data_IF_863297995263
#
_entry.id   IF_863297995263
#
_cell.length_a   1.000
_cell.length_b   1.000
_cell.length_c   1.000
_cell.angle_alpha   90.00
_cell.angle_beta   90.00
_cell.angle_gamma   90.00
#
_symmetry.space_group_name_H-M   'P 1'
#
loop_
_entity.id
_entity.type
_entity.pdbx_description
1 polymer ?
#
# COMPACT_ATOMS: atom_id res chain seq x y z
N UNK A 1 14.74 13.55 -22.76
CA UNK A 1 14.33 14.62 -21.35
C UNK A 1 15.59 15.13 -21.58
N UNK A 2 15.91 16.38 -20.22
CA UNK A 2 16.64 17.13 -20.41
C UNK A 2 16.92 17.06 -19.31
N UNK A 3 18.73 16.81 -18.53
CA UNK A 3 18.96 16.29 -17.27
C UNK A 3 19.62 17.73 -16.81
N UNK A 4 18.89 18.25 -15.50
CA UNK A 4 19.33 19.09 -15.26
C UNK A 4 19.25 19.16 -13.51
N UNK A 5 20.31 19.72 -13.15
CA UNK A 5 20.99 19.55 -11.44
C UNK A 5 20.03 21.05 -10.83
N UNK A 6 19.90 20.60 -9.57
CA UNK A 6 18.86 21.92 -9.32
C UNK A 6 19.72 22.16 -7.78
N UNK A 7 19.38 23.61 -7.20
CA UNK A 7 20.34 23.45 -5.79
C UNK A 7 19.25 22.24 -4.93
N UNK A 8 20.28 22.06 -3.59
CA UNK A 8 19.57 21.69 -2.32
C UNK A 8 18.85 22.55 -1.55
N UNK A 9 19.89 23.57 -1.43
CA UNK A 9 19.16 24.72 -0.72
C UNK A 9 17.97 25.44 -1.16
N UNK A 10 17.06 24.82 -0.23
CA UNK A 10 15.22 25.37 -0.94
C UNK A 10 14.91 26.17 0.51
N UNK A 11 13.53 26.42 0.13
CA UNK A 11 12.34 26.91 0.53
C UNK A 11 11.24 25.91 1.04
N UNK A 12 11.14 25.54 2.21
CA UNK A 12 10.71 24.14 2.88
C UNK A 12 8.95 24.18 1.80
N UNK A 13 8.63 22.73 1.59
CA UNK A 13 7.50 22.30 0.69
C UNK A 13 6.68 21.67 1.40
N UNK A 14 5.34 21.52 1.11
CA UNK A 14 4.05 20.64 2.15
C UNK A 14 4.47 19.14 1.56
N UNK A 15 5.40 18.81 1.07
CA UNK A 15 5.49 17.00 0.38
C UNK A 15 4.96 15.95 1.33
N UNK A 16 4.72 16.31 2.65
CA UNK A 16 4.18 15.25 3.95
C UNK A 16 5.10 14.71 4.84
N UNK A 17 6.37 15.01 4.39
CA UNK A 17 7.37 14.79 5.15
C UNK A 17 7.76 15.88 6.12
N UNK A 18 8.73 15.42 7.47
CA UNK A 18 9.40 16.99 8.06
C UNK A 18 10.92 17.06 6.90
N UNK A 19 11.23 18.34 7.13
CA UNK A 19 11.85 19.10 6.30
C UNK A 19 13.53 19.03 7.24
N UNK A 20 14.67 18.39 6.62
CA UNK A 20 15.88 18.97 7.04
C UNK A 20 15.83 19.96 7.28
N UNK A 21 16.66 20.97 8.06
CA UNK A 21 16.59 22.46 8.39
C UNK A 21 17.86 23.22 8.32
N UNK A 22 18.12 23.87 7.65
CA UNK A 22 20.25 24.65 7.65
C UNK A 22 19.87 25.60 8.48
N UNK A 23 20.86 26.47 9.15
CA UNK A 23 20.21 27.76 9.38
C UNK A 23 21.10 28.68 8.86
N UNK A 24 20.18 29.89 8.16
CA UNK A 24 21.03 30.56 7.30
C UNK A 24 21.97 32.13 8.28
N UNK A 25 23.32 32.08 8.06
CA UNK A 25 24.34 32.25 8.64
C UNK A 25 23.94 33.99 8.54
N UNK A 26 23.44 34.57 7.75
CA UNK A 26 22.95 35.91 7.26
C UNK A 26 21.79 36.59 7.45
N UNK A 27 21.04 35.79 7.76
CA UNK A 27 19.33 36.12 8.21
C UNK A 27 19.46 35.40 9.46
N UNK A 28 19.51 35.61 10.55
CA UNK A 28 19.27 34.93 12.05
C UNK A 28 17.52 35.08 12.00
N UNK A 29 17.55 33.41 12.70
CA UNK A 29 16.01 33.03 12.87
C UNK A 29 15.13 32.82 11.62
N UNK A 30 15.90 32.61 10.31
CA UNK A 30 15.84 32.02 9.30
C UNK A 30 16.19 31.20 9.05
N UNK A 31 16.01 30.20 7.92
CA UNK A 31 16.25 28.63 7.85
C UNK A 31 16.13 28.16 6.11
N UNK A 32 17.22 27.55 5.63
CA UNK A 32 16.78 26.57 4.61
C UNK A 32 16.24 25.44 4.74
N UNK A 33 15.35 24.74 3.69
CA UNK A 33 15.19 23.06 3.75
C UNK A 33 15.79 22.63 2.88
N UNK A 34 16.34 21.30 3.17
CA UNK A 34 17.02 20.14 2.55
C UNK A 34 15.93 19.45 1.93
N UNK A 35 15.89 18.86 0.40
CA UNK A 35 14.62 19.15 -0.40
C UNK A 35 13.95 17.33 -0.46
N UNK A 36 12.97 17.15 -0.24
CA UNK A 36 11.95 16.07 -0.24
C UNK A 36 12.14 15.66 -1.37
N UNK A 37 11.84 16.29 -2.51
CA UNK A 37 12.37 16.15 -3.72
C UNK A 37 12.75 17.72 -4.73
N UNK A 38 13.00 17.48 -5.57
CA UNK A 38 13.30 19.49 -6.24
C UNK A 38 11.64 19.76 -6.82
N UNK A 39 11.06 19.69 -6.30
CA UNK A 39 9.17 20.08 -6.50
C UNK A 39 9.52 21.23 -6.94
N UNK A 40 9.78 21.79 -6.28
CA UNK A 40 9.28 23.34 -6.58
C UNK A 40 10.83 24.18 -8.07
N UNK A 41 11.69 23.28 -8.14
CA UNK A 41 12.86 23.71 -9.29
C UNK A 41 11.84 23.12 -10.56
N UNK A 42 11.59 21.71 -10.43
CA UNK A 42 10.85 20.85 -11.49
C UNK A 42 9.87 21.36 -12.29
N UNK A 43 9.39 21.72 -11.22
CA UNK A 43 7.57 22.56 -11.85
C UNK A 43 7.57 24.31 -11.93
N UNK A 44 9.03 24.85 -11.94
CA UNK A 44 9.34 25.98 -12.87
C UNK A 44 9.69 25.61 -13.86
N UNK A 45 10.89 24.34 -14.15
CA UNK A 45 11.17 24.21 -16.02
C UNK A 45 10.44 23.86 -16.36
N UNK A 46 9.10 22.95 -15.94
CA UNK A 46 7.33 22.76 -16.51
C UNK A 46 7.25 24.31 -16.94
N UNK A 47 6.96 24.95 -16.58
CA UNK A 47 6.34 26.42 -16.35
C UNK A 47 7.36 26.89 -17.50
N UNK A 48 8.44 27.06 -17.69
CA UNK A 48 9.99 27.32 -18.53
C UNK A 48 9.99 27.03 -19.61
N UNK A 49 8.89 25.89 -20.20
CA UNK A 49 9.02 25.05 -21.12
C UNK A 49 10.03 23.81 -21.53
N UNK A 50 10.16 23.25 -20.07
CA UNK A 50 11.36 22.09 -20.10
C UNK A 50 9.84 20.39 -20.20
N UNK A 51 10.12 20.83 -21.34
CA UNK A 51 8.59 19.63 -21.54
C UNK A 51 9.01 18.43 -20.75
N UNK A 52 10.07 17.98 -20.84
CA UNK A 52 10.37 16.59 -20.54
C UNK A 52 12.27 16.59 -19.26
N UNK A 53 12.18 16.73 -18.31
CA UNK A 53 12.81 16.77 -17.45
C UNK A 53 13.35 15.41 -16.53
N UNK A 54 14.49 15.52 -16.59
CA UNK A 54 14.82 14.30 -15.13
C UNK A 54 16.33 15.10 -14.21
N UNK A 55 16.72 14.30 -13.14
CA UNK A 55 17.88 14.44 -12.49
C UNK A 55 17.95 13.69 -11.48
N UNK A 56 19.21 12.80 -11.10
CA UNK A 56 19.77 11.78 -10.19
C UNK A 56 19.48 12.44 -9.18
N UNK A 57 18.46 12.99 -8.22
CA UNK A 57 18.34 13.95 -7.44
C UNK A 57 18.94 13.17 -5.73
N UNK A 58 19.73 14.10 -5.20
CA UNK A 58 19.54 13.49 -4.04
C UNK A 58 18.15 14.33 -2.71
N UNK A 59 17.43 13.49 -2.18
CA UNK A 59 16.55 13.43 -1.01
C UNK A 59 16.54 13.55 0.00
N UNK A 60 15.95 14.15 0.64
CA UNK A 60 15.91 14.26 2.38
C UNK A 60 14.92 14.40 2.85
N UNK A 61 14.63 13.47 4.02
CA UNK A 61 13.30 12.99 4.83
C UNK A 61 12.97 12.83 6.50
N UNK A 62 12.69 13.70 7.11
CA UNK A 62 12.95 13.63 8.32
C UNK A 62 11.69 12.44 8.87
N UNK A 63 11.74 11.20 8.88
CA UNK A 63 10.82 10.22 8.81
C UNK A 63 11.60 9.21 9.78
N UNK A 64 10.65 8.11 10.64
CA UNK A 64 11.28 7.08 11.27
C UNK A 64 12.09 6.08 10.43
N UNK A 65 12.85 5.79 10.57
CA UNK A 65 13.76 4.65 10.16
C UNK A 65 12.50 3.25 10.24
N UNK A 66 13.01 2.73 8.66
CA UNK A 66 11.99 1.50 8.56
C UNK A 66 13.18 0.64 7.10
N UNK A 67 12.96 -0.48 7.23
CA UNK A 67 14.04 -1.78 6.26
C UNK A 67 13.86 -0.91 4.82
N UNK A 68 13.05 0.03 4.72
CA UNK A 68 12.84 0.07 2.94
C UNK A 68 12.94 1.86 3.12
N UNK A 69 13.51 2.51 4.32
CA UNK A 69 13.33 4.00 4.77
C UNK A 69 14.89 4.60 5.19
N UNK A 70 15.24 5.61 4.44
CA UNK A 70 16.28 6.10 4.98
C UNK A 70 16.05 7.73 4.90
N UNK A 71 16.76 8.47 5.82
CA UNK A 71 16.43 9.79 6.01
C UNK A 71 17.50 10.88 4.78
N UNK A 72 18.15 9.90 4.23
CA UNK A 72 19.05 10.71 2.87
C UNK A 72 18.75 9.27 1.78
N UNK A 73 18.55 9.42 0.84
CA UNK A 73 18.31 9.14 -0.37
C UNK A 73 18.09 9.43 -1.87
N UNK A 74 18.69 8.89 -2.45
CA UNK A 74 18.44 9.05 -4.29
C UNK A 74 17.26 8.81 -5.13
N UNK A 75 16.91 9.60 -5.57
CA UNK A 75 15.88 9.50 -6.98
C UNK A 75 16.11 9.40 -7.71
N UNK A 76 16.00 8.73 -8.99
CA UNK A 76 15.49 9.28 -10.49
C UNK A 76 14.44 10.23 -10.23
N UNK A 77 14.44 11.31 -10.63
CA UNK A 77 13.29 12.27 -10.62
C UNK A 77 13.29 12.45 -11.81
N UNK A 78 12.14 12.67 -12.15
CA UNK A 78 11.34 13.01 -13.75
C UNK A 78 9.71 14.01 -13.43
N UNK A 79 9.86 14.99 -14.57
CA UNK A 79 8.74 15.57 -14.75
C UNK A 79 8.47 15.97 -15.97
N UNK A 80 7.58 15.80 -16.40
CA UNK A 80 6.68 16.02 -17.96
C UNK A 80 5.69 16.62 -17.78
N UNK A 81 5.18 17.23 -18.60
CA UNK A 81 4.23 18.49 -19.36
C UNK A 81 3.50 17.86 -20.45
N UNK A 82 1.98 18.35 -20.32
CA UNK A 82 0.91 17.77 -21.76
C UNK A 82 1.30 16.20 -21.32
N UNK A 83 0.79 15.24 -20.65
CA UNK A 83 0.55 14.03 -20.52
C UNK A 83 -0.06 13.26 -19.56
N UNK A 84 -0.71 12.39 -19.11
CA UNK A 84 -0.96 11.75 -18.44
C UNK A 84 -0.74 10.45 -17.44
N UNK A 85 -1.96 10.13 -16.51
CA UNK A 85 -1.20 9.27 -16.00
C UNK A 85 -0.29 7.76 -16.91
N UNK A 86 -0.62 7.39 -18.03
CA UNK A 86 -0.68 6.23 -19.04
C UNK A 86 0.55 6.45 -19.42
N UNK A 87 1.04 7.98 -20.07
CA UNK A 87 2.59 8.51 -20.61
C UNK A 87 3.34 8.20 -19.77
N UNK A 88 3.36 8.64 -18.58
CA UNK A 88 4.52 8.42 -17.40
C UNK A 88 4.91 7.07 -17.01
N UNK A 89 3.36 5.88 -17.02
CA UNK A 89 3.86 4.63 -16.67
C UNK A 89 4.70 4.21 -17.93
N UNK A 90 4.35 4.46 -19.26
CA UNK A 90 4.82 3.71 -20.43
C UNK A 90 6.15 4.17 -20.33
N UNK A 91 6.72 5.56 -20.24
CA UNK A 91 8.19 5.89 -20.18
C UNK A 91 8.86 4.98 -18.98
N UNK A 92 8.27 4.55 -17.60
CA UNK A 92 8.81 4.13 -16.62
C UNK A 92 8.78 2.67 -17.14
N UNK A 93 8.30 1.87 -17.47
CA UNK A 93 7.91 0.58 -17.90
C UNK A 93 9.09 0.11 -19.03
N UNK A 94 9.37 0.98 -19.55
CA UNK A 94 10.22 0.93 -20.90
C UNK A 94 11.92 1.40 -19.72
N UNK A 95 12.10 2.50 -19.13
CA UNK A 95 13.33 1.91 -18.30
C UNK A 95 13.03 0.97 -17.38
N UNK A 96 12.32 0.49 -16.87
CA UNK A 96 12.81 -0.33 -15.79
C UNK A 96 12.84 -1.44 -16.71
N UNK A 97 12.20 -2.21 -17.70
CA UNK A 97 12.73 -3.11 -18.60
C UNK A 97 14.37 -3.17 -19.42
N UNK A 98 14.51 -2.23 -19.54
CA UNK A 98 15.74 -1.85 -19.86
C UNK A 98 16.85 -1.86 -18.57
N UNK A 99 16.50 -1.14 -17.88
CA UNK A 99 17.34 -1.55 -16.63
C UNK A 99 17.46 -3.09 -16.08
N UNK A 100 16.61 -3.86 -15.99
CA UNK A 100 16.42 -4.99 -15.53
C UNK A 100 17.23 -5.92 -16.77
N UNK A 101 16.96 -5.98 -17.81
CA UNK A 101 17.63 -6.59 -19.01
C UNK A 101 19.22 -6.24 -19.24
N UNK A 102 19.12 -4.89 -18.38
CA UNK A 102 21.07 -4.77 -19.21
C UNK A 102 22.13 -4.70 -18.01
N UNK A 103 21.56 -5.07 -17.04
CA UNK A 103 22.30 -4.84 -15.28
C UNK A 103 22.30 -6.49 -15.09
N UNK A 104 20.40 -7.05 -15.11
CA UNK A 104 20.31 -8.27 -14.02
C UNK A 104 20.11 -9.66 -15.09
N UNK A 105 20.24 -9.15 -16.81
CA UNK A 105 19.72 -10.10 -17.49
C UNK A 105 18.36 -11.04 -17.35
N UNK A 106 17.50 -9.98 -16.99
CA UNK A 106 16.14 -10.37 -16.90
C UNK A 106 15.21 -9.64 -17.62
N UNK A 107 14.39 -10.30 -18.10
CA UNK A 107 13.32 -9.73 -18.87
C UNK A 107 11.85 -9.50 -18.09
N UNK A 108 11.39 -7.87 -18.16
CA UNK A 108 10.15 -7.73 -17.45
C UNK A 108 9.53 -7.90 -18.38
N UNK A 109 8.56 -8.62 -17.88
CA UNK A 109 7.02 -8.86 -18.64
C UNK A 109 5.91 -7.07 -19.19
N UNK A 110 5.57 -6.79 -20.36
CA UNK A 110 5.14 -5.16 -20.29
C UNK A 110 3.95 -5.91 -21.07
N UNK A 111 3.24 -5.16 -21.31
CA UNK A 111 2.87 -3.99 -19.78
C UNK A 111 2.49 -4.46 -18.44
N UNK A 112 3.15 -4.21 -17.67
CA UNK A 112 3.43 -4.57 -16.13
C UNK A 112 1.62 -4.17 -15.24
N UNK A 113 1.43 -5.51 -14.65
CA UNK A 113 0.46 -5.46 -13.89
C UNK A 113 -0.54 -4.44 -13.64
N UNK A 114 -1.21 -3.43 -13.59
CA UNK A 114 -2.10 -2.74 -12.75
C UNK A 114 -3.17 -3.10 -11.87
N UNK A 115 -3.48 -2.47 -10.88
CA UNK A 115 -4.04 -3.11 -9.78
C UNK A 115 -4.69 -1.38 -9.22
N UNK A 116 -6.02 -1.13 -8.55
CA UNK A 116 -6.22 -0.69 -7.99
C UNK A 116 -5.62 -0.70 -6.89
N UNK A 117 -5.66 0.65 -5.71
CA UNK A 117 -5.28 0.78 -4.07
C UNK A 117 -6.58 -0.66 -3.96
N UNK A 118 -7.66 0.39 -3.84
CA UNK A 118 -8.52 -0.76 -3.39
C UNK A 118 -8.31 -1.80 -3.33
N UNK A 119 -8.78 -2.57 -4.75
CA UNK A 119 -8.24 -3.96 -5.03
C UNK A 119 -7.12 -4.75 -3.93
N UNK A 120 -5.50 -4.10 -4.43
CA UNK A 120 -4.33 -4.03 -3.61
C UNK A 120 -4.70 -4.51 -2.07
N UNK A 121 -5.66 -3.58 -1.28
CA UNK A 121 -5.82 -3.58 0.21
C UNK A 121 -6.76 -4.65 0.48
N UNK A 122 -7.94 -4.99 -0.12
CA UNK A 122 -9.02 -5.89 -0.25
C UNK A 122 -8.00 -7.66 -0.13
N UNK A 123 -7.24 -7.98 -2.00
CA UNK A 123 -6.66 -9.01 -1.61
C UNK A 123 -5.21 -9.12 -0.88
N UNK A 124 -4.90 -8.55 -0.42
CA UNK A 124 -3.40 -8.55 -0.05
C UNK A 124 -3.28 -7.60 1.40
N UNK A 125 -3.97 -6.61 1.44
CA UNK A 125 -4.07 -6.25 2.66
C UNK A 125 -2.85 -5.17 2.91
N UNK A 126 -2.55 -4.56 1.67
CA UNK A 126 -1.09 -3.62 1.65
C UNK A 126 -1.35 -2.90 0.12
N UNK A 127 -1.03 -1.59 0.07
CA UNK A 127 -0.75 -0.83 -1.16
C UNK A 127 0.60 -1.22 -1.56
N UNK A 128 1.24 -2.18 -0.96
CA UNK A 128 2.64 -2.68 -1.71
C UNK A 128 2.74 -4.25 -1.72
N UNK A 129 1.74 -4.86 -2.04
CA UNK A 129 1.90 -5.89 -2.00
C UNK A 129 3.02 -6.83 -2.81
N UNK A 130 3.50 -8.20 -2.44
CA UNK A 130 4.38 -8.86 -2.40
C UNK A 130 2.98 -9.96 -3.22
N UNK A 131 3.99 -10.20 -4.75
CA UNK A 131 2.73 -10.92 -5.76
C UNK A 131 3.86 -12.51 -5.80
N UNK A 132 4.92 -12.87 -4.88
CA UNK A 132 5.78 -13.68 -5.33
C UNK A 132 4.87 -15.02 -4.81
N UNK A 133 3.88 -14.71 -4.04
CA UNK A 133 3.62 -15.93 -3.79
C UNK A 133 2.05 -15.92 -3.42
N UNK A 134 1.07 -16.43 -3.32
CA UNK A 134 -0.18 -16.20 -3.28
C UNK A 134 -0.83 -15.59 -2.11
N UNK A 135 -1.69 -16.63 -1.06
CA UNK A 135 -2.43 -16.32 0.01
C UNK A 135 -2.59 -15.21 0.56
N UNK A 136 -3.92 -14.86 -0.61
CA UNK A 136 -4.67 -13.63 -0.83
C UNK A 136 -5.79 -13.67 0.41
N UNK A 137 -6.30 -12.24 0.76
CA UNK A 137 -7.03 -12.01 2.05
C UNK A 137 -8.67 -12.78 0.82
N UNK A 138 -9.34 -13.28 1.40
CA UNK A 138 -10.81 -14.07 0.82
C UNK A 138 -11.53 -12.97 2.14
N UNK A 139 -12.85 -12.09 1.49
CA UNK A 139 -13.82 -11.48 2.19
C UNK A 139 -14.43 -12.86 2.61
N UNK A 140 -14.91 -12.92 3.79
CA UNK A 140 -16.15 -13.87 4.16
C UNK A 140 -16.95 -13.55 5.05
N UNK A 141 -17.15 -12.06 4.53
CA UNK A 141 -18.47 -11.23 5.62
C UNK A 141 -20.01 -11.86 5.34
N UNK A 142 -20.03 -11.97 3.83
CA UNK A 142 -21.83 -12.23 3.77
C UNK A 142 -21.44 -14.31 4.13
N UNK A 143 -20.40 -14.72 4.00
CA UNK A 143 -20.78 -16.13 4.22
C UNK A 143 -20.72 -16.72 5.88
N UNK A 144 -20.48 -15.57 7.24
CA UNK A 144 -20.27 -15.65 8.29
C UNK A 144 -21.60 -14.81 9.11
N UNK A 145 -22.13 -13.74 8.13
CA UNK A 145 -23.40 -12.98 8.36
C UNK A 145 -24.44 -14.05 9.11
N UNK A 146 -24.99 -13.67 10.63
CA UNK A 146 -25.77 -14.22 11.42
C UNK A 146 -24.99 -15.43 12.17
N UNK A 147 -23.75 -16.03 12.20
CA UNK A 147 -23.93 -17.00 12.72
C UNK A 147 -23.22 -16.87 14.30
N UNK A 148 -23.48 -17.84 14.38
CA UNK A 148 -23.25 -17.96 16.42
C UNK A 148 -22.44 -17.18 17.11
N UNK A 149 -20.89 -17.00 15.95
CA UNK A 149 -19.42 -16.11 17.05
C UNK A 149 -19.65 -14.87 17.05
N UNK A 150 -20.07 -14.25 18.08
CA UNK A 150 -20.15 -13.41 18.12
C UNK A 150 -18.88 -11.89 17.83
N UNK A 151 -17.63 -12.35 17.70
CA UNK A 151 -16.68 -11.69 17.81
C UNK A 151 -17.12 -11.25 15.79
N UNK A 152 -17.70 -12.31 15.09
CA UNK A 152 -17.65 -12.21 13.77
C UNK A 152 -18.89 -11.31 13.45
N UNK A 153 -20.18 -11.69 14.19
CA UNK A 153 -21.39 -10.55 14.00
C UNK A 153 -20.71 -9.27 14.24
N UNK A 154 -20.56 -9.02 15.65
CA UNK A 154 -20.17 -7.50 16.15
C UNK A 154 -19.19 -6.93 15.17
N UNK A 155 -18.08 -7.48 14.40
CA UNK A 155 -17.42 -6.78 13.64
C UNK A 155 -18.05 -6.05 12.56
N UNK A 156 -19.19 -7.25 12.11
CA UNK A 156 -20.27 -6.43 10.75
C UNK A 156 -21.43 -5.75 11.11
N UNK A 157 -21.73 -5.94 12.33
CA UNK A 157 -22.84 -4.77 13.05
C UNK A 157 -21.77 -3.24 13.34
N UNK A 158 -20.86 -3.35 13.53
CA UNK A 158 -19.95 -2.10 13.37
C UNK A 158 -19.43 -1.82 12.08
N UNK A 159 -19.86 -2.16 11.08
CA UNK A 159 -19.54 -2.16 9.35
C UNK A 159 -17.99 -2.16 8.75
N UNK A 160 -17.58 -3.26 10.15
CA UNK A 160 -16.67 -4.03 9.58
C UNK A 160 -16.15 -4.81 8.44
N UNK A 161 -15.24 -5.80 8.11
CA UNK A 161 -15.30 -6.84 7.85
C UNK A 161 -15.05 -8.14 8.29
N UNK A 162 -15.22 -9.24 7.99
CA UNK A 162 -14.11 -10.75 8.55
C UNK A 162 -13.40 -11.55 7.35
N UNK A 163 -12.19 -11.53 7.46
CA UNK A 163 -11.58 -11.78 5.90
C UNK A 163 -10.48 -12.98 6.39
N UNK A 164 -10.16 -13.83 5.51
CA UNK A 164 -9.27 -14.87 6.19
C UNK A 164 -8.15 -14.98 4.69
N UNK A 165 -7.17 -15.69 5.46
CA UNK A 165 -5.90 -16.08 4.71
C UNK A 165 -5.94 -17.71 5.07
N UNK A 166 -5.48 -18.37 3.55
CA UNK A 166 -5.13 -19.84 3.97
C UNK A 166 -3.64 -19.86 3.63
N UNK A 167 -3.16 -20.35 5.19
CA UNK A 167 -1.93 -21.36 4.51
C UNK A 167 -2.02 -22.38 4.70
N UNK A 168 -1.43 -22.91 3.41
CA UNK A 168 -1.34 -24.27 2.69
C UNK A 168 -0.29 -24.89 3.37
N UNK A 169 -0.32 -26.23 3.93
CA UNK A 169 0.42 -27.10 4.93
C UNK A 169 0.26 -26.85 5.90
N UNK A 170 0.10 -25.68 6.54
CA UNK A 170 0.19 -25.64 8.15
C UNK A 170 -0.57 -25.92 9.09
N UNK A 171 -1.73 -27.39 8.42
CA UNK A 171 -2.81 -27.53 9.85
C UNK A 171 -2.24 -28.27 10.96
N UNK A 172 -0.59 -28.86 11.03
CA UNK A 172 -0.51 -29.42 11.74
C UNK A 172 0.50 -28.55 13.03
N UNK A 173 0.21 -26.91 12.29
CA UNK A 173 0.91 -26.19 13.63
C UNK A 173 0.78 -26.31 14.33
N UNK A 174 2.02 -26.57 15.41
CA UNK A 174 2.15 -26.18 17.33
C UNK A 174 1.13 -25.07 17.34
N UNK A 175 0.56 -25.72 18.43
CA UNK A 175 -0.48 -24.36 19.59
C UNK A 175 0.23 -23.05 19.62
N UNK A 176 1.52 -23.63 20.59
CA UNK A 176 2.53 -22.37 20.33
C UNK A 176 3.17 -21.53 19.90
N UNK A 177 3.02 -21.88 18.53
CA UNK A 177 3.32 -21.02 17.57
C UNK A 177 2.19 -20.44 16.51
N UNK A 178 0.99 -20.40 16.92
CA UNK A 178 -0.51 -20.21 16.65
C UNK A 178 -0.52 -19.20 17.28
N UNK A 179 -0.38 -18.79 18.72
CA UNK A 179 -0.54 -18.17 19.93
C UNK A 179 1.01 -17.27 19.67
N UNK A 180 1.68 -17.39 18.89
CA UNK A 180 2.77 -16.48 18.80
C UNK A 180 2.31 -15.86 17.33
N UNK A 181 1.68 -16.25 16.62
CA UNK A 181 0.56 -15.61 15.34
C UNK A 181 -0.11 -14.70 16.09
N UNK A 182 -0.52 -15.46 16.88
CA UNK A 182 -2.05 -14.17 17.61
C UNK A 182 -1.74 -13.00 18.28
N UNK A 183 -0.17 -13.00 18.80
CA UNK A 183 0.65 -11.79 19.76
C UNK A 183 0.96 -10.86 18.16
N UNK A 184 1.71 -11.43 17.63
CA UNK A 184 1.98 -10.75 15.87
C UNK A 184 0.79 -10.22 15.73
N UNK A 185 -0.70 -10.33 15.15
CA UNK A 185 -1.81 -9.83 14.89
C UNK A 185 -1.98 -8.87 15.97
N UNK A 186 -1.48 -8.77 17.22
CA UNK A 186 -1.86 -7.58 17.69
C UNK A 186 -1.19 -6.47 17.66
N UNK A 187 -0.13 -6.47 17.52
CA UNK A 187 0.86 -5.18 16.94
C UNK A 187 0.27 -4.67 15.99
N UNK A 188 -0.38 -5.23 15.07
CA UNK A 188 -1.18 -4.20 14.09
C UNK A 188 -2.63 -3.88 14.22
N UNK A 189 -2.62 -4.42 15.79
CA UNK A 189 -4.38 -3.40 15.97
C UNK A 189 -5.58 -4.69 16.45
N UNK A 190 -5.06 -5.78 15.65
CA UNK A 190 -6.51 -6.93 15.76
C UNK A 190 -6.44 -6.86 17.89
N UNK A 191 -7.89 -7.99 17.97
CA UNK A 191 -8.31 -7.34 19.30
C UNK A 191 -7.70 -9.45 19.89
N UNK A 192 -7.52 -10.16 18.07
CA UNK A 192 -7.43 -11.78 18.70
C UNK A 192 -7.29 -12.37 16.99
N UNK A 193 -6.92 -13.41 17.16
CA UNK A 193 -6.71 -14.05 15.84
C UNK A 193 -7.85 -15.61 15.93
N UNK A 194 -8.86 -15.18 15.14
CA UNK A 194 -9.41 -16.81 14.54
C UNK A 194 -9.00 -17.62 13.64
N UNK A 195 -9.00 -18.98 13.96
CA UNK A 195 -8.37 -19.85 12.97
C UNK A 195 -8.65 -21.21 12.94
N UNK A 196 -8.77 -22.27 12.40
CA UNK A 196 -9.13 -23.28 11.43
C UNK A 196 -7.97 -24.12 11.54
N UNK A 197 -7.62 -25.00 11.96
CA UNK A 197 -6.51 -26.25 11.38
C UNK A 197 -7.44 -27.30 10.61
N UNK A 198 -7.35 -27.42 9.90
CA UNK A 198 -7.90 -28.71 9.06
C UNK A 198 -6.51 -30.10 8.80
N UNK A 199 -7.18 -31.06 9.67
CA UNK A 199 -6.38 -32.16 9.53
C UNK A 199 -6.34 -32.96 8.66
N UNK A 200 -5.27 -33.73 8.51
CA UNK A 200 -5.18 -34.65 7.08
C UNK A 200 -6.16 -35.10 7.07
N UNK A 201 -7.31 -36.29 8.06
CA UNK A 201 -8.69 -36.61 7.96
C UNK A 201 -9.38 -36.00 7.40
N UNK A 202 -9.58 -34.68 7.18
CA UNK A 202 -10.70 -33.84 6.95
C UNK A 202 -11.25 -33.41 8.28
N UNK A 203 -10.84 -33.49 9.22
CA UNK A 203 -11.45 -32.89 10.59
C UNK A 203 -10.58 -31.72 11.30
N UNK A 204 -11.49 -30.99 11.88
CA UNK A 204 -11.08 -29.39 12.38
C UNK A 204 -10.44 -29.45 13.83
N UNK A 205 -9.43 -28.38 13.98
CA UNK A 205 -9.57 -27.89 15.66
C UNK A 205 -9.35 -26.30 14.76
N UNK A 206 -10.40 -25.97 15.29
CA UNK A 206 -10.60 -24.16 15.72
C UNK A 206 -10.67 -23.64 16.45
N UNK A 207 -10.71 -22.25 16.73
CA UNK A 207 -11.05 -21.31 18.14
C UNK A 207 -12.54 -21.04 18.07
N UNK A 208 -13.24 -21.27 17.15
CA UNK A 208 -14.69 -21.02 17.63
C UNK A 208 -15.89 -22.16 17.02
N UNK A 209 -15.18 -23.40 16.67
CA UNK A 209 -16.08 -24.30 15.96
C UNK A 209 -16.85 -24.39 16.97
N UNK A 210 -17.08 -24.08 18.46
CA UNK A 210 -18.18 -24.40 19.36
C UNK A 210 -19.69 -23.55 19.07
N UNK A 211 -19.33 -22.10 18.35
CA UNK A 211 -20.13 -20.94 18.20
C UNK A 211 -20.87 -21.23 16.83
N UNK A 212 -20.28 -22.29 15.84
CA UNK A 212 -20.74 -22.80 14.46
C UNK A 212 -21.26 -23.70 14.40
N UNK A 213 -22.30 -24.27 13.58
CA UNK A 213 -22.86 -25.09 12.60
C UNK A 213 -22.03 -25.95 11.79
N UNK A 214 -22.20 -27.22 11.40
CA UNK A 214 -20.66 -28.02 10.97
C UNK A 214 -21.38 -27.41 9.54
N UNK A 215 -22.44 -26.68 8.75
CA UNK A 215 -22.53 -26.13 7.49
C UNK A 215 -21.66 -25.12 7.26
N UNK A 216 -21.75 -24.18 8.27
CA UNK A 216 -21.13 -22.29 8.25
C UNK A 216 -19.99 -23.04 8.49
N UNK A 217 -19.06 -23.95 9.13
CA UNK A 217 -18.09 -24.17 8.54
C UNK A 217 -17.40 -25.00 7.82
N UNK A 218 -18.32 -25.77 7.21
CA UNK A 218 -17.71 -26.13 5.84
C UNK A 218 -17.97 -24.84 4.48
N UNK A 219 -18.55 -23.51 4.87
CA UNK A 219 -19.17 -22.62 3.88
C UNK A 219 -17.99 -21.85 4.24
N UNK A 220 -16.78 -21.96 5.29
CA UNK A 220 -16.16 -21.22 5.17
C UNK A 220 -14.89 -21.83 5.05
N UNK A 221 -14.55 -23.04 5.42
CA UNK A 221 -13.85 -23.57 4.75
C UNK A 221 -13.66 -23.95 3.23
N UNK A 222 -14.34 -24.07 2.49
CA UNK A 222 -14.84 -23.93 1.12
C UNK A 222 -14.83 -22.28 0.56
N UNK A 223 -14.99 -21.39 1.32
CA UNK A 223 -14.61 -19.96 0.72
C UNK A 223 -13.19 -19.57 0.50
N UNK A 224 -12.20 -19.98 1.52
CA UNK A 224 -10.43 -20.18 1.52
C UNK A 224 -10.37 -21.05 0.99
N UNK A 225 -10.87 -21.99 -0.14
CA UNK A 225 -10.48 -23.09 -0.79
C UNK A 225 -9.44 -24.39 0.12
N UNK A 226 -10.16 -24.14 1.56
CA UNK A 226 -9.48 -25.23 2.66
C UNK A 226 -9.40 -26.83 2.23
N UNK A 227 -8.43 -26.90 2.36
CA UNK A 227 -7.85 -28.75 1.91
C UNK A 227 -7.11 -29.28 3.51
N UNK A 228 -7.57 -30.73 3.45
CA UNK A 228 -6.43 -31.30 4.44
C UNK A 228 -5.29 -30.87 4.50
N UNK A 229 -4.68 -30.86 6.03
CA UNK A 229 -3.58 -29.83 6.26
C UNK A 229 -3.47 -28.99 5.82
N UNK A 230 -4.14 -27.74 5.59
CA UNK A 230 -4.15 -26.36 5.54
C UNK A 230 -4.45 -25.61 7.32
N UNK A 231 -4.10 -24.51 7.47
CA UNK A 231 -4.67 -23.92 8.62
C UNK A 231 -4.96 -22.53 7.70
N UNK A 232 -6.07 -22.40 7.94
CA UNK A 232 -7.15 -20.78 7.94
C UNK A 232 -6.97 -20.02 8.91
N UNK A 233 -6.68 -18.92 8.70
CA UNK A 233 -5.99 -17.54 10.03
C UNK A 233 -7.57 -16.39 9.25
N UNK A 234 -8.02 -15.89 10.73
CA UNK A 234 -9.06 -14.99 10.55
C UNK A 234 -8.77 -13.49 11.41
N UNK A 235 -9.36 -12.68 10.38
CA UNK A 235 -9.49 -11.41 11.57
C UNK A 235 -10.62 -10.95 10.98
N UNK A 236 -11.06 -10.26 11.96
CA UNK A 236 -12.55 -9.56 11.91
C UNK A 236 -12.66 -8.48 12.96
N UNK A 237 -12.88 -6.96 12.14
CA UNK A 237 -12.55 -5.57 13.05
C UNK A 237 -12.94 -4.55 11.71
N UNK A 238 -12.85 -3.50 11.77
CA UNK A 238 -12.57 -2.20 10.96
C UNK A 238 -12.09 -2.60 9.74
N UNK A 239 -12.16 -2.26 8.48
CA UNK A 239 -11.59 -2.79 7.16
C UNK A 239 -9.61 -2.59 7.66
N UNK A 240 -9.51 -1.16 7.59
CA UNK A 240 -7.83 -0.86 8.29
C UNK A 240 -7.44 -1.78 8.93
N UNK A 241 -8.12 -2.55 9.92
CA UNK A 241 -7.58 -3.27 11.30
C UNK A 241 -7.34 -4.97 10.73
N UNK A 242 -8.16 -5.00 10.10
CA UNK A 242 -8.13 -6.49 9.19
C UNK A 242 -7.36 -6.47 7.81
N UNK A 243 -7.13 -5.12 7.08
CA UNK A 243 -6.09 -5.26 6.23
C UNK A 243 -4.73 -5.20 6.48
N UNK A 244 -4.20 -4.29 7.54
CA UNK A 244 -2.91 -4.05 8.14
C UNK A 244 -2.34 -5.69 8.96
N UNK A 245 -3.45 -6.15 9.30
CA UNK A 245 -3.13 -7.86 9.83
C UNK A 245 -3.01 -8.31 9.00
N UNK A 246 -3.93 -9.06 8.37
CA UNK A 246 -3.45 -9.97 7.11
C UNK A 246 -2.50 -10.02 6.59
N UNK A 247 -2.31 -8.69 6.02
CA UNK A 247 -1.08 -8.27 5.07
C UNK A 247 -0.08 -8.37 5.86
N UNK A 248 0.44 -8.10 6.67
CA UNK A 248 1.47 -8.59 7.76
C UNK A 248 1.40 -9.95 7.74
N UNK A 249 0.56 -10.55 8.20
CA UNK A 249 0.09 -11.95 8.92
C UNK A 249 1.00 -13.16 7.75
N UNK A 250 0.22 -12.26 6.06
CA UNK A 250 0.52 -13.12 4.87
C UNK A 250 2.12 -13.07 4.81
N UNK A 251 2.98 -12.14 4.52
CA UNK A 251 4.02 -11.95 4.44
C UNK A 251 5.18 -12.36 5.32
N UNK A 252 4.65 -12.40 6.96
CA UNK A 252 5.34 -13.34 7.75
C UNK A 252 5.27 -14.75 7.63
N UNK A 253 4.30 -14.99 7.44
CA UNK A 253 4.25 -16.59 7.04
C UNK A 253 4.70 -16.86 5.54
N UNK A 254 4.91 -15.76 4.76
CA UNK A 254 5.56 -16.40 3.55
C UNK A 254 6.81 -16.74 4.02
N UNK A 255 7.52 -16.06 4.79
CA UNK A 255 8.67 -15.76 4.78
C UNK A 255 9.31 -17.12 5.59
N UNK A 256 8.52 -17.18 6.74
CA UNK A 256 8.62 -18.50 7.86
C UNK A 256 8.46 -20.09 6.39
N UNK A 257 7.36 -19.68 5.60
CA UNK A 257 7.27 -21.22 4.95
C UNK A 257 8.43 -21.18 3.63
N UNK A 258 9.53 -20.05 3.71
CA UNK A 258 10.38 -19.67 2.23
C UNK A 258 9.83 -19.92 0.95
N UNK A 259 8.64 -19.26 0.60
CA UNK A 259 8.21 -18.74 -0.26
C UNK A 259 8.71 -17.79 -0.72
N UNK A 260 9.84 -16.84 -0.32
CA UNK A 260 9.82 -16.02 -0.75
C UNK A 260 11.23 -15.97 -1.67
N UNK A 261 10.78 -16.40 -3.12
CA UNK A 261 12.14 -16.57 -4.43
C UNK A 261 12.85 -15.46 -4.38
N UNK A 262 14.05 -14.74 -4.61
CA UNK A 262 14.76 -13.76 -4.37
C UNK A 262 15.28 -13.69 -5.49
N UNK A 263 15.41 -14.87 -6.77
CA UNK A 263 15.22 -14.84 -8.15
C UNK A 263 13.88 -14.11 -8.92
N UNK A 264 12.84 -13.88 -8.59
CA UNK A 264 11.63 -13.71 -8.84
C UNK A 264 11.15 -12.40 -8.78
N UNK A 265 11.05 -11.64 -9.69
CA UNK A 265 10.94 -9.86 -9.68
C UNK A 265 9.44 -9.68 -10.65
N UNK A 266 8.83 -9.73 -9.18
CA UNK A 266 7.13 -9.13 -9.63
C UNK A 266 6.74 -8.15 -9.33
N UNK A 267 6.35 -7.40 -10.54
CA UNK A 267 6.08 -5.89 -10.50
C UNK A 267 4.62 -5.83 -10.95
N UNK A 268 4.31 -4.90 -9.97
CA UNK A 268 2.60 -4.00 -10.04
C UNK A 268 2.40 -2.84 -9.74
N UNK A 269 1.69 -1.68 -11.01
CA UNK A 269 1.46 -0.57 -10.59
C UNK A 269 0.15 -0.34 -9.81
N UNK A 270 0.35 0.20 -8.62
CA UNK A 270 -0.91 0.67 -8.20
C UNK A 270 -1.38 1.98 -8.35
N UNK A 271 -2.80 1.96 -8.58
CA UNK A 271 -3.38 3.36 -9.00
C UNK A 271 -4.59 3.55 -8.20
N UNK A 272 -5.31 4.85 -8.68
CA UNK A 272 -6.29 5.18 -7.94
C UNK A 272 -6.01 5.09 -6.85
N UNK A 273 -5.82 5.92 -6.07
CA UNK A 273 -5.35 6.06 -4.56
C UNK A 273 -6.43 6.94 -4.26
N UNK A 274 -7.11 6.56 -3.03
CA UNK A 274 -8.48 7.88 -1.86
C UNK A 274 -6.91 9.29 -2.55
N UNK A 275 -7.62 10.15 -2.52
CA UNK A 275 -7.27 11.39 -2.54
C UNK A 275 -7.35 12.29 -1.30
N UNK A 276 -8.14 11.59 -0.46
CA UNK A 276 -7.55 12.37 0.95
C UNK A 276 -7.83 11.01 1.79
N UNK A 277 -7.83 11.05 3.07
CA UNK A 277 -7.65 10.13 4.34
C UNK A 277 -8.42 10.67 4.85
N UNK A 278 -9.33 10.17 6.50
CA UNK A 278 -9.43 11.02 7.49
C UNK A 278 -8.56 11.09 8.37
N UNK A 279 -8.12 11.79 9.35
CA UNK A 279 -7.28 11.84 10.20
C UNK A 279 -8.03 11.86 11.78
N UNK A 280 -8.05 11.53 12.34
CA UNK A 280 -8.90 11.53 14.07
C UNK A 280 -8.10 12.27 14.47
N UNK A 281 -6.30 12.39 14.51
CA UNK A 281 -5.55 13.42 15.17
C UNK A 281 -6.20 15.04 14.82
N UNK A 282 -6.04 15.08 13.69
CA UNK A 282 -6.24 16.53 12.97
C UNK A 282 -8.10 17.06 13.18
N UNK A 283 -8.96 15.43 13.24
CA UNK A 283 -10.50 15.46 13.05
C UNK A 283 -10.96 16.25 11.90
N UNK A 284 -10.15 16.30 10.03
CA UNK A 284 -10.73 16.64 9.30
C UNK A 284 -10.14 15.21 8.13
N UNK A 285 -10.65 15.70 7.04
CA UNK A 285 -9.64 14.92 5.89
C UNK A 285 -8.00 15.55 5.42
N UNK A 286 -7.21 14.93 5.30
CA UNK A 286 -6.24 15.43 4.90
C UNK A 286 -5.68 14.44 3.57
N UNK A 287 -4.94 15.38 2.66
CA UNK A 287 -4.26 14.36 1.21
C UNK A 287 -3.33 13.33 1.73
N UNK A 288 -3.61 12.32 1.24
CA UNK A 288 -2.90 10.60 1.45
C UNK A 288 -1.56 11.34 1.10
N UNK A 289 -1.15 11.53 -0.18
CA UNK A 289 0.16 11.43 -0.96
C UNK A 289 -0.10 13.21 -0.47
N UNK A 290 -0.04 14.27 -1.20
CA UNK A 290 0.19 15.63 -0.90
C UNK A 290 -0.88 16.59 -1.48
N UNK A 291 -0.78 18.04 -1.19
CA UNK A 291 -1.91 19.21 -1.43
C UNK A 291 -2.17 19.21 -2.59
N UNK A 292 -1.29 18.91 -3.81
CA UNK A 292 -1.28 19.07 -5.11
C UNK A 292 -1.44 18.04 -5.73
N UNK A 293 -1.89 16.89 -5.27
CA UNK A 293 -2.30 15.64 -6.46
C UNK A 293 -3.95 16.04 -6.76
N UNK A 294 -3.86 15.67 -8.46
CA UNK A 294 -4.91 15.72 -9.14
C UNK A 294 -5.96 14.50 -8.76
N UNK A 295 -7.26 15.08 -8.48
CA UNK A 295 -8.05 14.18 -8.05
C UNK A 295 -8.48 13.57 -9.67
N UNK A 296 -9.23 12.30 -9.58
CA UNK A 296 -9.85 11.99 -11.15
C UNK A 296 -11.03 12.18 -11.48
N UNK A 297 -11.00 13.03 -12.86
CA UNK A 297 -12.09 14.02 -13.37
C UNK A 297 -13.63 13.67 -12.96
N UNK A 298 -13.83 12.38 -13.16
CA UNK A 298 -14.95 11.74 -13.20
C UNK A 298 -15.44 11.96 -11.45
N UNK A 299 -14.17 12.14 -10.08
CA UNK A 299 -14.55 12.32 -8.98
C UNK A 299 -14.78 13.42 -8.41
N UNK A 300 -14.62 14.35 -9.53
CA UNK A 300 -15.15 16.00 -9.34
C UNK A 300 -15.90 16.20 -8.58
N UNK A 301 -17.12 15.67 -9.33
CA UNK A 301 -18.81 15.90 -8.41
C UNK A 301 -18.90 15.94 -7.62
N UNK A 302 -18.50 15.01 -6.06
CA UNK A 302 -18.54 14.59 -5.12
C UNK A 302 -17.52 14.98 -4.04
N UNK A 303 -16.16 15.56 -4.59
CA UNK A 303 -15.37 15.99 -3.53
C UNK A 303 -15.92 16.75 -2.55
N UNK A 304 -16.87 17.72 -2.51
CA UNK A 304 -17.43 18.05 -2.00
C UNK A 304 -18.41 17.69 -0.63
N UNK A 305 -18.92 16.77 -1.28
CA UNK A 305 -20.06 15.62 -0.55
C UNK A 305 -19.53 14.64 -0.30
N UNK A 306 -18.85 13.86 -0.66
CA UNK A 306 -17.85 12.61 -0.15
C UNK A 306 -16.74 12.25 -0.57
N UNK A 307 -15.78 13.46 0.32
CA UNK A 307 -14.52 13.40 -0.14
C UNK A 307 -13.72 12.27 -0.06
N UNK A 308 -14.28 11.34 1.19
CA UNK A 308 -13.33 10.05 1.53
C UNK A 308 -13.41 8.75 0.10
N UNK A 309 -14.12 9.13 -0.99
CA UNK A 309 -14.48 8.56 -1.81
C UNK A 309 -13.62 8.86 -3.18
N UNK A 310 -13.31 10.04 -3.43
CA UNK A 310 -12.29 10.89 -4.51
C UNK A 310 -11.05 10.15 -4.25
N UNK A 311 -10.25 9.61 -5.65
CA UNK A 311 -9.52 8.96 -5.68
C UNK A 311 -8.66 10.18 -6.52
N UNK A 312 -7.34 9.67 -6.56
CA UNK A 312 -6.10 10.64 -6.71
C UNK A 312 -5.56 9.99 -8.56
N UNK A 313 -5.54 10.77 -8.72
CA UNK A 313 -4.48 10.89 -10.43
C UNK A 313 -2.87 10.47 -9.76
N UNK A 314 -3.19 9.12 -9.03
CA UNK A 314 -1.55 8.95 -8.18
C UNK A 314 -1.22 7.23 -8.63
N UNK A 315 -0.15 7.11 -9.02
CA UNK A 315 0.21 5.81 -8.98
C UNK A 315 2.02 5.29 -8.95
N UNK A 316 1.84 4.34 -7.84
CA UNK A 316 3.57 3.69 -7.56
C UNK A 316 3.64 2.62 -7.79
N UNK A 317 4.88 1.98 -8.29
CA UNK A 317 5.17 1.12 -8.68
C UNK A 317 5.80 0.29 -8.13
N UNK A 318 5.42 -1.35 -7.65
CA UNK A 318 6.10 -1.65 -6.41
C UNK A 318 6.83 -3.08 -6.97
N UNK A 319 7.87 -3.57 -6.50
CA UNK A 319 8.52 -4.59 -6.94
C UNK A 319 8.60 -5.50 -5.26
N UNK A 320 7.99 -6.92 -5.65
CA UNK A 320 7.90 -7.44 -4.30
C UNK A 320 7.66 -6.68 -3.02
N UNK A 321 6.83 -6.45 -2.69
CA UNK A 321 6.30 -5.99 -1.56
C UNK A 321 7.15 -4.47 -1.04
N UNK A 322 7.75 -4.12 -2.14
CA UNK A 322 8.38 -2.91 -2.06
C UNK A 322 8.16 -1.85 -2.72
N UNK A 323 7.94 -0.03 -2.07
CA UNK A 323 7.31 0.41 -3.08
C UNK A 323 9.11 1.04 -3.95
N UNK A 324 9.21 1.50 -4.96
CA UNK A 324 10.38 1.47 -5.77
C UNK A 324 10.17 2.79 -6.51
N UNK A 325 9.39 3.49 -6.48
CA UNK A 325 9.05 4.69 -7.35
C UNK A 325 7.14 4.85 -6.89
N UNK A 326 7.24 6.34 -7.31
CA UNK A 326 5.59 6.69 -7.10
C UNK A 326 5.80 8.30 -7.85
N UNK A 327 4.32 8.56 -8.06
CA UNK A 327 4.10 9.74 -8.52
C UNK A 327 2.53 10.58 -9.29
N UNK A 328 1.68 11.19 -9.42
CA UNK A 328 0.87 11.66 -9.18
C UNK A 328 0.84 13.04 -10.47
N UNK A 329 -0.39 13.41 -11.54
CA UNK A 329 -0.75 14.43 -11.94
C UNK A 329 -0.73 15.44 -11.18
N UNK A 330 -0.04 16.70 -11.00
CA UNK A 330 -0.55 17.80 -10.37
C UNK A 330 -1.80 18.79 -10.99
N UNK A 331 -1.95 18.92 -9.63
CA UNK A 331 -3.02 20.15 -9.56
C UNK A 331 -2.68 21.84 -10.11
N UNK A 332 -3.51 21.93 -12.08
CA UNK A 332 -2.89 22.56 -12.56
C UNK A 332 -4.21 23.95 -12.61
N UNK A 333 -5.19 23.66 -11.89
CA UNK A 333 -6.18 24.82 -11.98
C UNK A 333 -6.79 25.39 -10.37
N UNK A 334 -6.99 26.44 -10.19
CA UNK A 334 -6.97 27.15 -9.31
C UNK A 334 -8.24 26.69 -7.97
N UNK A 335 -9.30 26.36 -8.79
CA UNK A 335 -10.83 26.37 -7.70
C UNK A 335 -10.69 24.95 -7.59
N UNK A 336 -9.60 23.97 -8.35
CA UNK A 336 -9.66 22.94 -7.37
C UNK A 336 -8.35 22.92 -6.41
N UNK A 337 -7.40 23.50 -6.21
CA UNK A 337 -6.59 23.84 -5.45
C UNK A 337 -6.97 24.38 -4.69
N UNK A 338 -7.93 25.13 -4.04
CA UNK A 338 -8.15 26.12 -3.61
C UNK A 338 -9.58 24.59 -2.40
N UNK A 339 -9.46 23.83 -2.77
CA UNK A 339 -10.40 22.87 -1.99
C UNK A 339 -9.54 21.74 -1.16
N UNK A 340 -8.83 21.82 -2.06
CA UNK A 340 -7.24 20.82 -1.31
C UNK A 340 -6.26 21.56 -0.24
#
# INVERSE_FOLDING_TARGET
>A
FLEIETPMLCKSTPEGARDYLVPSRIHPGTFYALPQSPQIYKQLLMCSGYDRYFQIARCFRDEDLRADRQPEFTQMDMELSFVDVDDVIDVNERLLAKLFKEILDVDVQLPIRRMTWIEAMNRFGSDKPDLRFGMELKDISDVVKGCGFGVFTGALENGGSVRGINAKGQGAMPRKKIDALVEFAKTYGAKGLAYIAINEDGTYKSSFAKFMTEDEMNNIVAALSGEPGDLLLFAADKNKVVWDTLGALRCHLAEQMGLLDKNVFEFVWITEFPLLEWSDEQNRFTAMHHPFTMPMEEDLAIIDTDPGKVRAKAYDIVLNGNEIGGGSVRIHQDDIQEKM
#
